data_IF_348502163211
#
_entry.id   IF_348502163211
#
_cell.length_a   1.000
_cell.length_b   1.000
_cell.length_c   1.000
_cell.angle_alpha   90.00
_cell.angle_beta   90.00
_cell.angle_gamma   90.00
#
_symmetry.space_group_name_H-M   'P 1'
#
loop_
_entity.id
_entity.type
_entity.pdbx_description
1 polymer ?
#
# COMPACT_ATOMS: atom_id res chain seq x y z
N UNK A 1 -0.48 -15.25 11.21
CA UNK A 1 -0.83 -14.79 9.86
C UNK A 1 -2.58 -14.28 9.64
N UNK A 2 -2.57 -13.46 8.77
CA UNK A 2 -4.05 -12.40 8.65
C UNK A 2 -5.22 -13.50 8.17
N UNK A 3 -4.46 -14.76 7.26
CA UNK A 3 -5.22 -15.76 6.77
C UNK A 3 -6.13 -16.65 7.77
N UNK A 4 -5.31 -16.63 8.99
CA UNK A 4 -5.19 -17.21 10.25
C UNK A 4 -6.70 -16.22 10.70
N UNK A 5 -6.48 -15.37 10.78
CA UNK A 5 -7.54 -14.69 11.65
C UNK A 5 -8.74 -14.52 10.54
N UNK A 6 -8.46 -14.40 10.00
CA UNK A 6 -9.65 -13.91 9.03
C UNK A 6 -10.62 -15.55 9.19
N UNK A 7 -9.95 -16.62 8.85
CA UNK A 7 -10.51 -18.26 9.39
C UNK A 7 -11.06 -18.00 10.14
N UNK A 8 -10.40 -17.52 11.56
CA UNK A 8 -11.30 -17.48 12.48
C UNK A 8 -12.22 -16.83 12.78
N UNK A 9 -12.72 -15.52 11.91
CA UNK A 9 -13.94 -14.82 12.16
C UNK A 9 -14.87 -15.10 11.31
N UNK A 10 -14.34 -15.79 9.99
CA UNK A 10 -15.82 -16.37 9.30
C UNK A 10 -15.98 -17.57 10.04
N UNK A 11 -15.27 -18.33 10.74
CA UNK A 11 -16.19 -19.37 11.50
C UNK A 11 -16.66 -19.45 13.17
N UNK A 12 -16.53 -17.77 12.85
CA UNK A 12 -17.06 -17.20 14.24
C UNK A 12 -16.30 -17.69 15.67
N UNK A 13 -14.99 -17.72 15.76
CA UNK A 13 -14.00 -18.24 16.94
C UNK A 13 -13.44 -16.80 17.51
N UNK A 14 -13.76 -15.70 16.67
CA UNK A 14 -13.77 -14.02 16.91
C UNK A 14 -15.02 -13.39 16.53
N UNK A 15 -15.15 -12.63 17.58
CA UNK A 15 -16.60 -12.03 17.39
C UNK A 15 -16.31 -10.56 16.34
N UNK A 16 -15.14 -9.97 16.38
CA UNK A 16 -14.62 -8.79 15.55
C UNK A 16 -13.09 -9.09 14.88
N UNK A 17 -13.47 -8.75 13.43
CA UNK A 17 -11.98 -8.26 13.39
C UNK A 17 -11.25 -6.87 13.26
N UNK A 18 -10.50 -6.25 13.44
CA UNK A 18 -10.97 -4.45 13.93
C UNK A 18 -10.33 -3.64 12.34
N UNK A 19 -9.64 -4.60 11.11
CA UNK A 19 -9.44 -4.02 10.28
C UNK A 19 -9.60 -4.98 9.01
N UNK A 20 -10.33 -4.24 8.10
CA UNK A 20 -10.69 -5.38 7.30
C UNK A 20 -11.13 -5.17 6.05
N UNK A 21 -10.52 -5.29 4.77
CA UNK A 21 -11.28 -4.57 3.53
C UNK A 21 -13.00 -5.62 2.94
N UNK A 22 -14.03 -4.71 3.03
CA UNK A 22 -15.47 -5.43 2.23
C UNK A 22 -15.31 -5.93 0.65
N UNK A 23 -15.43 -7.39 0.89
CA UNK A 23 -15.42 -7.79 -0.32
C UNK A 23 -16.83 -8.26 -0.43
N UNK A 24 -17.40 -8.62 -1.88
CA UNK A 24 -18.90 -9.61 -2.12
C UNK A 24 -18.60 -11.10 -1.21
N UNK A 25 -17.59 -11.81 -1.35
CA UNK A 25 -16.96 -12.97 -0.71
C UNK A 25 -17.18 -12.65 0.69
N UNK A 26 -16.46 -11.68 1.23
CA UNK A 26 -16.63 -11.62 2.85
C UNK A 26 -18.25 -11.48 3.35
N UNK A 27 -18.84 -10.33 2.26
CA UNK A 27 -20.31 -9.93 3.31
C UNK A 27 -21.07 -11.11 3.15
N UNK A 28 -20.75 -12.23 2.62
CA UNK A 28 -22.24 -13.01 2.85
C UNK A 28 -21.22 -13.95 3.96
N UNK A 29 -20.69 -13.32 4.83
CA UNK A 29 -19.77 -14.52 6.02
C UNK A 29 -19.96 -13.24 7.26
N UNK A 30 -20.03 -12.20 6.83
CA UNK A 30 -19.77 -11.21 8.12
C UNK A 30 -20.24 -9.76 7.89
N UNK A 31 -20.88 -9.29 8.93
CA UNK A 31 -21.62 -8.25 9.01
C UNK A 31 -20.09 -6.96 9.18
N UNK A 32 -20.76 -5.68 8.45
CA UNK A 32 -19.56 -4.76 8.18
C UNK A 32 -19.95 -3.74 8.71
N UNK A 33 -19.05 -2.99 9.49
CA UNK A 33 -19.19 -1.57 10.35
C UNK A 33 -18.01 -0.40 9.88
N UNK A 34 -18.32 0.57 8.96
CA UNK A 34 -17.99 1.39 8.78
C UNK A 34 -17.76 2.07 7.18
N UNK A 35 -16.68 2.01 6.37
CA UNK A 35 -15.45 2.52 6.51
C UNK A 35 -15.20 3.65 7.54
N UNK A 36 -14.30 3.34 7.93
CA UNK A 36 -13.85 3.83 9.20
C UNK A 36 -12.51 4.65 8.75
N UNK A 37 -11.35 3.96 7.72
CA UNK A 37 -10.34 4.77 7.45
C UNK A 37 -10.15 3.82 5.97
N UNK A 38 -9.75 5.14 5.12
CA UNK A 38 -9.42 4.40 3.49
C UNK A 38 -7.74 4.76 3.17
N UNK A 39 -7.21 3.79 2.80
CA UNK A 39 -5.49 3.69 3.02
C UNK A 39 -4.76 3.36 1.32
N UNK A 40 -4.36 4.21 0.67
CA UNK A 40 -4.20 3.52 -0.41
C UNK A 40 -3.12 2.52 -0.17
N UNK A 41 -3.07 1.04 -1.10
CA UNK A 41 -2.40 -0.11 -1.47
C UNK A 41 -1.24 0.28 -2.71
N UNK A 42 0.31 0.28 -2.19
CA UNK A 42 1.23 0.98 -2.79
C UNK A 42 1.58 -0.37 -3.46
N UNK A 43 2.67 0.11 -4.46
CA UNK A 43 3.85 -0.68 -5.56
C UNK A 43 5.10 -0.65 -4.97
N UNK A 44 6.04 -1.83 -4.26
CA UNK A 44 6.84 -1.64 -3.92
C UNK A 44 7.57 -2.19 -4.56
N UNK A 45 9.18 -1.66 -4.93
CA UNK A 45 10.31 -2.44 -5.42
C UNK A 45 11.57 -2.22 -5.46
N UNK A 46 12.80 -2.69 -5.71
CA UNK A 46 14.08 -2.50 -5.29
C UNK A 46 13.99 -1.28 -6.08
N UNK A 47 15.09 -0.17 -5.97
CA UNK A 47 15.99 0.64 -6.42
C UNK A 47 16.48 0.74 -7.97
N UNK A 48 16.39 0.03 -8.54
CA UNK A 48 16.63 -0.51 -9.68
C UNK A 48 15.57 0.15 -10.77
N UNK A 49 14.18 0.21 -9.72
CA UNK A 49 13.56 -0.38 -11.12
C UNK A 49 12.47 1.67 -11.65
N UNK A 50 12.32 2.04 -12.35
CA UNK A 50 11.51 3.17 -12.62
C UNK A 50 10.46 3.06 -12.26
N UNK A 51 9.90 4.54 -11.90
CA UNK A 51 8.37 4.74 -11.26
C UNK A 51 7.65 4.40 -12.15
N UNK A 52 6.77 3.20 -11.24
CA UNK A 52 5.64 2.16 -12.40
C UNK A 52 4.10 3.36 -11.80
N UNK A 53 3.15 3.36 -12.24
CA UNK A 53 2.14 4.24 -12.23
C UNK A 53 0.72 2.96 -11.98
N UNK A 54 0.94 1.99 -12.79
CA UNK A 54 0.06 0.81 -12.18
C UNK A 54 0.82 -0.90 -12.21
N UNK A 55 0.24 -1.62 -12.49
CA UNK A 55 0.81 -3.43 -12.60
C UNK A 55 0.83 -3.64 -13.99
N UNK A 56 0.71 -2.87 -14.78
CA UNK A 56 0.28 -3.29 -15.91
C UNK A 56 2.29 -3.35 -16.44
N UNK A 57 3.03 -2.93 -16.20
CA UNK A 57 4.36 -2.70 -16.61
C UNK A 57 4.87 -4.05 -15.53
N UNK A 58 4.36 -4.60 -15.35
CA UNK A 58 4.93 -6.10 -14.21
C UNK A 58 3.98 -7.57 -15.33
N UNK A 59 4.13 -7.36 -16.44
CA UNK A 59 3.53 -8.36 -17.02
C UNK A 59 4.51 -9.70 -16.98
N UNK A 60 4.11 -10.51 -16.45
CA UNK A 60 5.30 -12.08 -16.49
C UNK A 60 6.31 -11.99 -15.42
N UNK A 61 5.98 -10.67 -14.52
CA UNK A 61 6.83 -10.52 -13.41
C UNK A 61 6.32 -11.13 -12.14
N UNK A 62 7.04 -11.43 -11.20
CA UNK A 62 6.45 -12.05 -10.06
C UNK A 62 6.35 -10.83 -9.12
N UNK A 63 5.27 -10.96 -8.63
CA UNK A 63 4.33 -10.46 -7.52
C UNK A 63 3.94 -10.86 -6.51
N UNK A 64 4.71 -10.04 -5.35
CA UNK A 64 4.54 -10.73 -4.21
C UNK A 64 3.18 -10.44 -3.10
N UNK A 65 2.15 -11.24 -2.77
CA UNK A 65 1.38 -10.21 -1.78
C UNK A 65 0.83 -10.97 -0.88
N UNK A 66 -0.21 -10.46 0.09
CA UNK A 66 -0.68 -11.11 1.20
C UNK A 66 -1.43 -11.97 0.95
N UNK A 67 -1.47 -13.68 1.58
CA UNK A 67 -1.90 -14.11 1.26
C UNK A 67 -3.48 -14.16 1.83
N UNK A 68 -4.65 -14.07 0.49
CA UNK A 68 -6.29 -13.66 0.92
C UNK A 68 -6.39 -11.74 1.01
N UNK A 69 -5.55 -11.32 0.21
CA UNK A 69 -5.19 -9.97 0.14
C UNK A 69 -6.80 -9.42 -0.64
N UNK A 70 -7.54 -8.57 -0.31
CA UNK A 70 -8.70 -8.39 -1.17
C UNK A 70 -8.45 -8.08 -2.63
N UNK A 71 -7.75 -7.93 -3.38
CA UNK A 71 -7.06 -7.36 -4.39
C UNK A 71 -6.80 -8.52 -5.31
N UNK A 72 -6.54 -9.93 -4.79
CA UNK A 72 -6.28 -11.03 -5.38
C UNK A 72 -7.14 -11.63 -6.49
N UNK A 73 -7.90 -11.51 -6.71
CA UNK A 73 -8.99 -11.64 -7.73
C UNK A 73 -9.02 -10.80 -8.80
N UNK A 74 -9.15 -9.34 -8.33
CA UNK A 74 -8.70 -8.52 -9.43
C UNK A 74 -7.77 -8.65 -10.16
N UNK A 75 -6.70 -8.55 -9.65
CA UNK A 75 -5.21 -9.15 -10.53
C UNK A 75 -5.42 -9.83 -10.99
N UNK A 76 -5.64 -11.22 -10.76
CA UNK A 76 -5.94 -12.91 -11.88
C UNK A 76 -6.59 -11.78 -12.53
N UNK A 77 -7.73 -10.93 -13.17
CA UNK A 77 -8.46 -11.25 -14.16
C UNK A 77 -8.14 -9.86 -15.00
N UNK A 78 -7.65 -8.85 -14.22
CA UNK A 78 -7.04 -7.78 -15.11
C UNK A 78 -5.76 -7.85 -15.77
N UNK A 79 -4.90 -8.76 -14.81
CA UNK A 79 -3.01 -8.73 -14.88
C UNK A 79 -3.27 -10.18 -15.43
N UNK A 80 -3.55 -11.29 -16.00
CA UNK A 80 -3.62 -12.88 -15.98
C UNK A 80 -1.97 -12.74 -16.36
N UNK A 81 -1.35 -12.38 -16.61
CA UNK A 81 0.20 -12.91 -17.31
C UNK A 81 1.04 -12.43 -15.63
N UNK A 82 0.50 -11.81 -14.91
CA UNK A 82 0.97 -11.44 -13.46
C UNK A 82 1.36 -12.92 -12.74
N UNK A 83 2.67 -13.34 -12.47
CA UNK A 83 2.99 -14.14 -11.39
C UNK A 83 2.62 -13.87 -10.01
N UNK A 84 1.48 -14.49 -9.65
CA UNK A 84 1.62 -14.35 -8.00
C UNK A 84 2.21 -15.31 -6.72
N UNK A 85 2.61 -14.31 -6.09
CA UNK A 85 3.07 -15.45 -4.92
C UNK A 85 2.36 -14.86 -3.87
N UNK A 86 1.51 -15.79 -3.06
CA UNK A 86 1.51 -15.82 -1.58
C UNK A 86 1.60 -15.67 -0.56
N UNK A 87 2.06 -14.76 0.41
CA UNK A 87 2.82 -15.23 1.61
C UNK A 87 2.03 -14.91 2.59
N UNK A 88 2.68 -15.85 3.68
CA UNK A 88 1.81 -15.45 4.88
C UNK A 88 1.54 -14.14 5.54
N UNK A 89 2.58 -13.21 5.37
CA UNK A 89 2.95 -12.17 6.26
C UNK A 89 3.13 -10.89 5.13
N UNK A 90 2.86 -9.57 5.35
CA UNK A 90 3.41 -8.10 4.28
C UNK A 90 5.59 -8.27 4.09
N UNK A 91 5.85 -8.89 5.51
CA UNK A 91 6.85 -8.98 5.98
C UNK A 91 7.55 -9.87 4.70
N UNK A 92 7.48 -11.08 4.67
CA UNK A 92 7.65 -12.13 3.54
C UNK A 92 7.43 -11.33 2.34
N UNK A 93 6.45 -10.80 1.70
CA UNK A 93 6.05 -10.14 0.87
C UNK A 93 7.57 -9.39 0.19
N UNK A 94 7.46 -8.54 1.33
CA UNK A 94 8.55 -7.34 0.60
C UNK A 94 10.17 -8.21 1.01
N UNK A 95 10.50 -9.15 1.64
CA UNK A 95 11.10 -9.77 1.63
C UNK A 95 11.81 -10.66 0.60
N UNK A 96 11.19 -11.37 -0.13
CA UNK A 96 10.98 -12.21 -1.63
C UNK A 96 11.95 -10.64 -2.41
N UNK A 97 11.06 -9.62 -2.37
CA UNK A 97 10.91 -8.22 -3.51
C UNK A 97 12.95 -7.80 -3.01
N UNK A 98 13.35 -7.61 -1.93
CA UNK A 98 14.51 -7.73 -1.51
C UNK A 98 15.89 -8.64 -1.75
N UNK A 99 15.15 -9.74 -1.91
CA UNK A 99 16.13 -10.72 -2.17
C UNK A 99 16.22 -11.31 -3.46
N UNK A 100 15.61 -10.37 -4.38
CA UNK A 100 14.97 -10.83 -6.05
C UNK A 100 14.54 -11.79 -6.32
N UNK A 101 13.74 -12.60 -5.76
CA UNK A 101 12.79 -13.68 -5.38
C UNK A 101 11.02 -13.08 -6.39
N UNK A 102 11.29 -11.95 -5.65
CA UNK A 102 9.97 -11.33 -6.23
C UNK A 102 10.51 -10.16 -6.97
N UNK A 103 9.82 -9.42 -8.23
CA UNK A 103 9.82 -8.28 -8.99
C UNK A 103 9.32 -6.91 -7.78
N UNK A 104 8.03 -7.13 -7.85
CA UNK A 104 7.20 -6.18 -7.24
C UNK A 104 6.59 -6.88 -5.74
N UNK A 105 6.29 -6.28 -4.65
CA UNK A 105 5.27 -6.05 -3.63
C UNK A 105 3.89 -5.55 -3.62
N UNK A 106 3.01 -5.67 -3.53
CA UNK A 106 1.95 -4.66 -3.15
C UNK A 106 1.38 -4.52 -1.69
N UNK A 107 0.90 -3.79 -0.73
CA UNK A 107 0.65 -3.78 0.13
C UNK A 107 0.08 -2.64 0.76
N UNK A 108 -0.50 -2.16 1.81
CA UNK A 108 -1.10 -1.11 2.62
C UNK A 108 -0.12 -0.19 2.74
N UNK A 109 0.21 1.05 2.51
CA UNK A 109 0.94 2.16 2.80
C UNK A 109 1.78 2.26 3.86
N UNK A 110 1.02 2.43 5.20
CA UNK A 110 1.04 2.38 6.19
C UNK A 110 1.82 1.28 7.05
N UNK A 111 1.21 -0.02 6.55
CA UNK A 111 2.21 -1.26 7.18
C UNK A 111 3.28 -1.18 6.27
N UNK A 112 3.22 -0.83 4.78
CA UNK A 112 4.33 -1.11 4.04
C UNK A 112 5.25 -0.25 4.14
N UNK A 113 5.29 1.09 4.70
CA UNK A 113 6.11 2.35 5.13
C UNK A 113 7.04 1.86 6.43
N UNK A 114 6.38 1.04 7.28
CA UNK A 114 6.14 1.20 8.55
C UNK A 114 7.79 0.02 7.94
N UNK A 115 7.45 -1.04 7.81
CA UNK A 115 8.79 -2.25 7.24
C UNK A 115 9.46 -1.94 6.65
N UNK A 116 9.84 -0.96 5.87
CA UNK A 116 10.56 -0.58 4.89
C UNK A 116 11.46 0.11 5.67
N UNK A 117 11.12 1.31 6.70
CA UNK A 117 11.63 1.93 7.52
C UNK A 117 12.74 1.36 8.52
N UNK A 118 12.11 0.09 8.61
CA UNK A 118 12.19 -0.21 10.00
C UNK A 118 13.27 -1.55 9.94
N UNK A 119 13.47 -2.03 8.62
CA UNK A 119 14.06 -3.28 7.97
C UNK A 119 14.55 -3.38 6.65
N UNK A 120 14.27 -2.35 5.89
CA UNK A 120 14.05 -2.41 4.60
C UNK A 120 14.63 -1.45 3.99
N UNK A 121 15.37 -0.34 4.77
CA UNK A 121 15.36 0.89 4.67
C UNK A 121 16.73 0.70 3.21
N UNK A 122 16.53 1.98 2.20
CA UNK A 122 17.58 1.41 1.02
C UNK A 122 17.53 0.78 0.38
N UNK A 123 17.01 -0.61 0.54
CA UNK A 123 16.71 -1.61 -0.22
C UNK A 123 15.51 -1.92 -0.82
N UNK A 124 14.49 -1.01 -0.79
CA UNK A 124 13.09 -1.33 -0.57
C UNK A 124 12.34 0.37 -0.88
N UNK A 125 11.62 0.55 -2.38
CA UNK A 125 10.99 2.39 -2.17
C UNK A 125 9.48 1.48 -3.06
N UNK A 126 9.14 2.68 -1.99
CA UNK A 126 7.66 2.90 -2.97
C UNK A 126 7.86 2.93 -4.69
N UNK A 127 7.40 2.75 -5.40
CA UNK A 127 7.44 2.69 -6.50
C UNK A 127 6.45 3.35 -7.25
N UNK A 128 4.95 3.72 -6.77
CA UNK A 128 3.59 3.78 -6.98
C UNK A 128 2.72 3.60 -6.08
N UNK A 129 1.45 3.24 -6.39
CA UNK A 129 0.39 2.93 -5.89
C UNK A 129 -0.61 2.25 -6.81
N UNK A 130 -1.49 1.44 -6.67
CA UNK A 130 -1.93 0.41 -7.47
C UNK A 130 -3.30 1.25 -7.90
N UNK A 131 -4.23 1.71 -8.90
CA UNK A 131 -5.39 2.46 -9.52
C UNK A 131 -6.46 1.87 -8.31
N UNK A 132 -7.44 2.70 -7.86
CA UNK A 132 -8.58 1.80 -7.18
C UNK A 132 -8.52 0.65 -6.00
N UNK A 133 -6.62 0.87 -5.95
CA UNK A 133 -6.61 0.00 -4.98
C UNK A 133 -6.12 0.21 -3.68
N UNK A 134 -7.63 1.51 -3.22
CA UNK A 134 -7.37 1.76 -1.72
C UNK A 134 -8.17 0.95 -1.13
N UNK A 135 -7.67 0.19 0.33
CA UNK A 135 -8.34 -0.30 1.21
C UNK A 135 -9.47 0.66 2.13
N UNK A 136 -10.52 0.09 1.92
CA UNK A 136 -11.78 1.20 2.88
C UNK A 136 -11.38 0.15 3.86
N UNK A 137 -11.04 0.18 5.05
CA UNK A 137 -11.25 -0.22 6.35
C UNK A 137 -12.52 -0.51 7.37
N UNK A 138 -12.85 -1.54 7.38
CA UNK A 138 -13.94 -2.06 8.06
C UNK A 138 -13.72 -2.52 9.64
N UNK A 139 -13.96 -2.85 10.50
CA UNK A 139 -14.79 -3.75 11.06
C UNK A 139 -15.69 -4.73 10.64
N UNK A 140 -14.88 -6.04 10.53
CA UNK A 140 -15.71 -7.07 10.05
C UNK A 140 -16.40 -7.98 11.76
N UNK A 141 -17.52 -7.73 11.70
CA UNK A 141 -18.32 -8.32 13.01
C UNK A 141 -18.83 -9.90 12.52
N UNK A 142 -19.13 -10.89 13.37
CA UNK A 142 -19.54 -11.99 13.39
C UNK A 142 -20.87 -11.92 13.13
N UNK A 143 -21.59 -12.86 12.40
CA UNK A 143 -22.44 -12.49 11.58
C UNK A 143 -23.92 -12.74 12.64
N UNK A 144 -23.10 -13.49 13.85
CA UNK A 144 -23.72 -14.20 15.24
C UNK A 144 -23.78 -12.99 16.03
N UNK A 145 -23.83 -12.26 15.98
CA UNK A 145 -23.61 -11.09 17.12
C UNK A 145 -23.95 -9.88 16.42
N UNK A 146 -25.16 -9.69 15.33
CA UNK A 146 -25.36 -8.59 14.73
C UNK A 146 -26.11 -6.75 15.88
N UNK A 147 -25.99 -7.55 16.96
CA UNK A 147 -26.35 -6.38 18.38
C UNK A 147 -24.91 -5.57 18.11
N UNK A 148 -24.03 -6.88 18.95
CA UNK A 148 -22.39 -6.00 18.81
C UNK A 148 -22.25 -5.26 17.62
N UNK A 149 -22.56 -5.67 16.16
CA UNK A 149 -22.00 -4.72 14.88
C UNK A 149 -23.43 -3.02 14.85
N UNK A 150 -24.62 -3.80 15.62
CA UNK A 150 -25.50 -2.14 15.68
C UNK A 150 -24.92 -1.60 16.91
N UNK A 151 -24.02 -1.61 17.52
CA UNK A 151 -23.36 -1.37 18.96
C UNK A 151 -22.63 0.11 18.57
N UNK A 152 -21.45 -1.11 17.88
CA UNK A 152 -20.00 -1.10 17.01
C UNK A 152 -20.44 0.51 15.75
N UNK A 153 -21.62 -0.21 15.06
CA UNK A 153 -22.32 1.54 14.11
C UNK A 153 -22.55 2.85 14.88
N UNK A 154 -23.56 2.85 15.81
CA UNK A 154 -23.46 3.65 16.72
C UNK A 154 -22.50 4.46 17.60
N UNK A 155 -21.45 3.82 17.23
CA UNK A 155 -20.13 3.83 18.87
C UNK A 155 -19.60 4.78 17.36
N UNK A 156 -18.86 4.13 16.47
CA UNK A 156 -18.45 4.31 15.45
C UNK A 156 -19.44 5.91 14.67
N UNK A 157 -20.73 6.15 14.03
CA UNK A 157 -21.40 7.57 14.15
C UNK A 157 -21.34 8.20 15.21
N UNK A 158 -21.07 8.27 16.31
CA UNK A 158 -21.01 9.31 17.24
C UNK A 158 -19.39 9.52 17.71
N UNK A 159 -18.93 9.38 16.59
CA UNK A 159 -17.29 9.91 16.95
C UNK A 159 -17.20 11.46 15.65
N UNK A 160 -16.53 12.23 16.10
CA UNK A 160 -16.45 13.45 15.16
C UNK A 160 -15.28 13.26 14.16
N UNK A 161 -15.46 14.25 13.15
CA UNK A 161 -14.18 14.04 12.15
C UNK A 161 -13.00 14.82 12.87
N UNK A 162 -12.92 15.38 13.72
CA UNK A 162 -11.64 16.11 14.76
C UNK A 162 -10.89 14.80 15.61
N UNK A 163 -12.03 13.95 16.10
CA UNK A 163 -11.62 12.76 16.99
C UNK A 163 -11.12 11.71 15.97
N UNK A 164 -11.57 11.38 14.88
CA UNK A 164 -11.30 10.48 13.46
C UNK A 164 -9.95 11.46 13.68
N UNK A 165 -9.86 12.10 13.02
CA UNK A 165 -8.63 12.81 12.66
C UNK A 165 -7.51 13.06 13.20
N UNK A 166 -7.70 13.19 15.00
CA UNK A 166 -6.42 12.68 15.84
C UNK A 166 -5.98 11.63 16.16
N UNK A 167 -6.94 10.64 15.97
CA UNK A 167 -6.39 9.11 16.34
C UNK A 167 -5.38 9.04 14.58
N UNK A 168 -6.37 9.45 13.62
CA UNK A 168 -5.08 9.22 12.81
C UNK A 168 -3.85 9.62 12.50
N UNK A 169 -3.45 10.74 13.03
CA UNK A 169 -2.32 11.31 13.07
C UNK A 169 -1.63 11.06 14.25
N UNK A 170 -1.97 10.33 15.24
CA UNK A 170 -1.37 9.84 16.25
C UNK A 170 -0.76 8.55 15.74
N UNK A 171 -1.29 7.44 14.98
CA UNK A 171 -1.01 6.36 14.82
C UNK A 171 -0.44 6.32 13.07
N UNK A 172 -1.02 7.01 12.32
CA UNK A 172 -0.54 6.99 10.86
C UNK A 172 0.29 7.91 10.16
N UNK A 173 1.04 8.90 11.22
CA UNK A 173 1.94 10.40 10.84
C UNK A 173 3.12 9.37 10.05
N UNK A 174 3.41 9.24 8.59
CA UNK A 174 4.56 8.42 7.88
C UNK A 174 4.09 9.93 6.90
N UNK A 175 5.20 10.66 6.69
CA UNK A 175 5.26 11.75 6.07
C UNK A 175 5.83 9.98 4.80
N UNK A 176 5.16 10.07 3.87
CA UNK A 176 5.35 9.77 2.31
C UNK A 176 5.79 10.53 1.88
N UNK A 177 7.35 10.27 1.28
CA UNK A 177 8.03 11.12 0.20
C UNK A 177 7.98 10.35 -0.46
N UNK A 178 7.45 10.71 -2.01
CA UNK A 178 7.71 10.03 -3.49
C UNK A 178 9.20 10.27 -3.76
N UNK A 179 9.82 9.32 -4.00
CA UNK A 179 11.10 8.96 -4.68
C UNK A 179 11.05 10.19 -5.61
N UNK A 180 11.58 11.09 -5.68
CA UNK A 180 11.93 11.66 -6.85
C UNK A 180 12.90 11.32 -7.94
N UNK A 181 12.77 10.89 -9.09
CA UNK A 181 13.43 10.62 -10.31
C UNK A 181 14.87 11.40 -9.81
N UNK A 182 15.70 10.82 -10.09
CA UNK A 182 17.22 11.25 -9.87
C UNK A 182 17.46 12.30 -11.20
N UNK A 183 16.67 11.79 -12.38
CA UNK A 183 16.54 12.82 -13.12
C UNK A 183 16.84 14.71 -13.05
N UNK A 184 15.85 15.19 -12.37
CA UNK A 184 15.86 16.06 -12.10
C UNK A 184 17.36 17.06 -11.39
N UNK A 185 18.35 16.48 -11.20
CA UNK A 185 19.37 17.05 -10.41
C UNK A 185 20.39 17.77 -11.84
N UNK A 186 20.59 16.77 -12.91
CA UNK A 186 21.13 17.00 -13.62
C UNK A 186 20.38 18.42 -15.06
N UNK A 187 19.33 18.40 -15.11
CA UNK A 187 18.97 19.77 -15.89
C UNK A 187 19.26 21.31 -15.36
N UNK A 188 19.40 21.42 -13.91
CA UNK A 188 19.97 22.22 -13.50
C UNK A 188 21.11 23.49 -13.58
N UNK A 189 22.17 22.38 -14.34
CA UNK A 189 23.60 22.77 -14.59
C UNK A 189 22.93 23.80 -15.90
N UNK A 190 23.35 25.16 -15.79
CA UNK A 190 22.80 25.93 -16.20
C UNK A 190 24.11 25.89 -17.36
N UNK A 191 23.99 26.84 -18.54
CA UNK A 191 25.23 26.58 -19.83
C UNK A 191 26.97 26.99 -19.26
N UNK A 192 27.71 26.10 -19.66
CA UNK A 192 28.93 26.81 -19.27
C UNK A 192 29.18 27.66 -19.30
N UNK A 193 29.66 28.67 -18.41
CA UNK A 193 30.51 29.64 -18.42
C UNK A 193 31.55 30.09 -19.87
N UNK A 194 31.58 29.47 -20.83
CA UNK A 194 32.35 29.37 -21.85
C UNK A 194 32.28 30.87 -22.78
N UNK A 195 31.48 31.72 -22.28
CA UNK A 195 30.94 32.78 -23.10
C UNK A 195 31.25 34.32 -22.44
N UNK A 196 32.06 34.25 -21.43
CA UNK A 196 32.58 35.67 -21.06
C UNK A 196 33.64 35.83 -20.86
N UNK A 197 34.71 35.61 -21.89
CA UNK A 197 35.90 35.52 -22.20
C UNK A 197 36.16 35.77 -23.76
N UNK A 198 35.46 36.66 -24.63
CA UNK A 198 35.49 37.07 -25.83
C UNK A 198 35.16 38.48 -25.99
N UNK A 199 34.66 39.37 -25.13
CA UNK A 199 34.29 41.25 -25.33
C UNK A 199 35.54 41.84 -25.04
N UNK A 200 37.20 41.26 -24.78
CA UNK A 200 38.36 42.07 -23.97
C UNK A 200 39.48 42.16 -24.75
N UNK A 201 38.74 41.70 -26.12
CA UNK A 201 39.99 41.74 -26.47
C UNK A 201 39.58 42.69 -28.38
N UNK A 202 38.47 43.28 -28.42
CA UNK A 202 38.02 44.18 -29.20
C UNK A 202 38.14 45.77 -28.89
N UNK A 203 39.19 46.74 -28.57
CA UNK A 203 38.93 47.76 -27.78
C UNK A 203 40.40 48.34 -27.27
N UNK A 204 41.65 48.38 -28.33
CA UNK A 204 42.66 49.26 -28.16
C UNK A 204 42.92 49.73 -29.80
#
# INVERSE_FOLDING_TARGET
>A
PWSTVLTKAISNDLDVLVATASTAQRREQLLFVGPYLSTPTVIVTRSNFQQVWDLSGFAERKLALLKGHFLINRIRSTYPNIQLIEVPAQEDALSLVAAGSADVAIGNLHAVNRLIQSRFLGALYIAGHVPDGDSELYLGVSNKAPELAAILHRALDSLTPEEINAAKNRWLDTVYTPAQPRSSLLTQAGPPLASALLVMLAGG
#
